data_IF_126448900130
#
_entry.id   IF_126448900130
#
_cell.length_a   1.000
_cell.length_b   1.000
_cell.length_c   1.000
_cell.angle_alpha   90.00
_cell.angle_beta   90.00
_cell.angle_gamma   90.00
#
_symmetry.space_group_name_H-M   'P 1'
#
loop_
_entity.id
_entity.type
_entity.pdbx_description
1 polymer ?
#
# COMPACT_ATOMS: atom_id res chain seq x y z
N UNK A 1 15.03 -7.37 -5.57
CA UNK A 1 13.60 -6.82 -6.35
C UNK A 1 12.74 -5.88 -5.15
N UNK A 2 12.68 -4.47 -5.45
CA UNK A 2 12.11 -3.87 -4.86
C UNK A 2 9.93 -3.97 -4.64
N UNK A 3 9.67 -4.12 -3.82
CA UNK A 3 7.98 -3.35 -4.04
C UNK A 3 7.56 -2.49 -3.25
N UNK A 4 6.34 -1.64 -4.22
CA UNK A 4 5.94 -0.65 -4.29
C UNK A 4 4.52 -0.70 -3.71
N UNK A 5 4.26 -0.58 -2.77
CA UNK A 5 2.96 -0.75 -2.69
C UNK A 5 2.36 0.64 -2.06
N UNK A 6 1.04 0.63 -2.22
CA UNK A 6 0.10 1.76 -1.72
C UNK A 6 -0.99 1.56 -0.59
N UNK A 7 -0.94 2.44 -0.22
CA UNK A 7 -1.81 2.91 1.28
C UNK A 7 -3.32 2.99 0.52
N UNK A 8 -4.29 1.93 0.44
CA UNK A 8 -5.62 2.19 0.26
C UNK A 8 -6.57 3.14 0.78
N UNK A 9 -6.46 2.79 2.42
CA UNK A 9 -6.80 3.37 3.57
C UNK A 9 -5.90 4.12 4.19
N UNK A 10 -5.95 5.52 5.10
CA UNK A 10 -5.05 5.53 6.61
C UNK A 10 -5.10 4.59 7.67
N UNK A 11 -3.80 4.10 7.63
CA UNK A 11 -3.53 3.52 9.14
C UNK A 11 -2.79 4.22 10.40
N UNK A 12 -2.55 3.12 11.25
CA UNK A 12 -1.21 3.61 12.20
C UNK A 12 -0.83 2.28 12.33
N UNK A 13 0.99 2.30 12.19
CA UNK A 13 1.89 1.56 12.26
C UNK A 13 2.58 1.77 13.62
N UNK A 14 2.81 1.06 13.88
CA UNK A 14 3.88 0.95 15.54
C UNK A 14 5.20 0.95 15.19
N UNK A 15 6.10 1.30 15.25
CA UNK A 15 7.62 1.03 14.64
C UNK A 15 8.34 0.52 16.03
N UNK A 16 8.92 -0.71 15.43
CA UNK A 16 9.98 -1.11 16.53
C UNK A 16 11.00 -0.81 16.52
N UNK A 17 11.61 -0.16 17.84
CA UNK A 17 13.09 0.31 18.09
C UNK A 17 13.81 -1.02 18.36
N UNK A 18 15.17 -1.09 17.67
CA UNK A 18 16.07 -1.87 17.84
C UNK A 18 17.27 -1.47 18.96
N UNK A 19 16.68 -0.66 20.10
CA UNK A 19 17.40 0.22 20.42
C UNK A 19 17.94 -0.32 22.47
N UNK A 20 18.90 -0.98 22.90
CA UNK A 20 19.45 -1.36 23.95
C UNK A 20 19.14 -0.03 25.31
N UNK A 21 17.98 -0.93 25.98
CA UNK A 21 17.53 0.08 27.38
C UNK A 21 16.46 0.43 26.64
N UNK A 22 15.57 0.92 26.00
CA UNK A 22 14.84 1.62 25.98
C UNK A 22 13.70 1.19 24.93
N UNK A 23 12.17 1.35 25.42
CA UNK A 23 11.04 1.05 24.75
C UNK A 23 10.56 2.09 24.10
N UNK A 24 11.34 2.32 22.68
CA UNK A 24 10.74 3.42 21.85
C UNK A 24 9.42 2.64 21.22
N UNK A 25 7.84 3.39 21.26
CA UNK A 25 7.35 3.02 20.65
C UNK A 25 6.88 4.46 19.85
N UNK A 26 7.48 4.60 18.44
CA UNK A 26 7.20 5.95 17.79
C UNK A 26 5.56 5.07 17.14
N UNK A 27 4.58 5.41 16.76
CA UNK A 27 3.16 5.48 16.14
C UNK A 27 3.24 6.36 14.86
N UNK A 28 3.61 5.57 13.53
CA UNK A 28 3.68 6.36 12.59
C UNK A 28 2.59 6.18 11.19
N UNK A 29 1.56 7.58 11.60
CA UNK A 29 0.65 7.40 10.94
C UNK A 29 0.84 7.36 9.40
N UNK A 30 0.58 6.38 8.36
CA UNK A 30 0.42 6.11 7.32
C UNK A 30 -0.50 6.49 6.36
N UNK A 31 -0.98 8.06 5.65
CA UNK A 31 -2.24 8.13 5.11
C UNK A 31 -2.94 7.18 3.73
N UNK A 32 -4.10 7.36 3.41
CA UNK A 32 -4.29 6.73 2.47
C UNK A 32 -3.84 7.91 1.34
N UNK A 33 -3.40 6.72 0.02
CA UNK A 33 -2.29 7.24 -0.97
C UNK A 33 -0.39 7.32 -0.81
N UNK A 34 -0.31 7.16 0.05
CA UNK A 34 0.81 6.53 0.49
C UNK A 34 2.09 5.58 -0.19
N UNK A 35 3.17 5.83 -0.24
CA UNK A 35 3.68 4.95 -1.09
C UNK A 35 4.82 4.56 -0.54
N UNK A 36 4.57 2.78 -0.24
CA UNK A 36 5.30 1.90 0.72
C UNK A 36 6.22 1.40 -0.21
N UNK A 37 7.47 1.81 -0.81
CA UNK A 37 9.00 0.87 -0.80
C UNK A 37 9.82 0.28 -0.27
N UNK A 38 9.53 -1.55 -0.38
CA UNK A 38 9.87 -2.35 0.53
C UNK A 38 10.96 -3.22 0.07
N UNK A 39 12.60 -2.68 0.44
CA UNK A 39 13.68 -2.69 -0.07
C UNK A 39 14.13 -4.11 0.13
N UNK A 40 15.29 -4.63 -0.32
CA UNK A 40 16.20 -5.70 -0.24
C UNK A 40 16.97 -5.84 1.42
N UNK A 41 17.03 -5.09 2.20
CA UNK A 41 17.50 -4.79 3.23
C UNK A 41 16.90 -5.15 4.78
N UNK A 42 17.41 -6.32 4.82
CA UNK A 42 16.71 -7.30 6.16
C UNK A 42 17.30 -7.10 7.18
N UNK A 43 16.50 -7.64 8.14
CA UNK A 43 16.87 -7.86 9.44
C UNK A 43 16.54 -8.77 10.31
N UNK A 44 17.28 -9.52 11.10
CA UNK A 44 16.73 -10.55 11.97
C UNK A 44 16.34 -10.39 13.70
N UNK A 45 15.75 -10.44 14.18
CA UNK A 45 15.61 -10.37 15.90
C UNK A 45 14.95 -12.16 16.28
N UNK A 46 15.52 -12.40 17.52
CA UNK A 46 14.89 -13.44 18.09
C UNK A 46 13.82 -13.59 18.52
N UNK A 47 13.31 -12.32 18.47
CA UNK A 47 11.94 -12.11 19.61
C UNK A 47 10.61 -11.78 18.59
N UNK A 48 10.84 -11.32 17.72
CA UNK A 48 9.95 -11.00 16.81
C UNK A 48 9.99 -11.22 14.78
N UNK A 49 11.03 -11.98 14.49
CA UNK A 49 11.52 -12.65 13.14
C UNK A 49 12.28 -11.81 12.61
N UNK A 50 11.74 -12.08 11.28
CA UNK A 50 11.92 -10.74 9.55
C UNK A 50 11.48 -9.58 9.95
N UNK A 51 12.14 -8.72 9.53
CA UNK A 51 12.05 -7.41 9.39
C UNK A 51 12.44 -7.21 8.23
N UNK A 52 11.95 -5.95 7.61
CA UNK A 52 12.22 -5.15 5.99
C UNK A 52 12.25 -3.84 6.48
N UNK A 53 13.40 -3.19 5.84
CA UNK A 53 13.17 -1.81 5.69
C UNK A 53 12.54 -1.39 4.57
N UNK A 54 11.51 -0.27 4.96
CA UNK A 54 10.46 0.42 4.03
C UNK A 54 10.77 2.10 4.22
N UNK A 55 10.66 2.46 3.30
CA UNK A 55 10.58 3.45 2.59
C UNK A 55 9.77 4.27 2.51
N UNK A 56 8.58 5.08 3.14
CA UNK A 56 7.43 5.79 3.43
C UNK A 56 7.74 7.05 2.05
N UNK A 57 7.15 7.71 0.95
CA UNK A 57 6.99 8.09 0.56
C UNK A 57 8.45 9.15 -0.28
N UNK A 58 9.77 7.74 -0.24
CA UNK A 58 11.08 8.62 -0.28
C UNK A 58 11.90 9.16 0.38
N UNK A 59 10.95 9.44 1.96
CA UNK A 59 11.29 10.30 3.21
C UNK A 59 11.93 9.70 3.98
N UNK A 60 10.64 8.97 4.52
CA UNK A 60 10.51 8.32 6.18
C UNK A 60 10.93 6.62 5.93
N UNK A 61 11.87 6.45 6.29
CA UNK A 61 13.07 5.45 6.29
C UNK A 61 12.71 4.63 7.72
N UNK A 62 12.27 3.33 7.97
CA UNK A 62 12.00 2.07 9.40
C UNK A 62 11.98 1.24 8.94
N UNK A 63 12.62 0.34 9.84
CA UNK A 63 12.26 -1.48 9.82
C UNK A 63 10.68 -1.66 10.05
N UNK A 64 9.88 -2.21 9.05
CA UNK A 64 8.54 -3.09 9.70
C UNK A 64 8.72 -4.08 9.57
N UNK A 65 7.93 -5.01 10.72
CA UNK A 65 7.96 -6.31 10.97
C UNK A 65 7.15 -7.12 9.42
N UNK A 66 7.97 -8.44 9.05
CA UNK A 66 7.36 -8.74 7.72
C UNK A 66 6.23 -9.45 8.35
N UNK A 67 5.72 -9.81 9.36
CA UNK A 67 4.13 -10.30 9.50
C UNK A 67 3.05 -8.87 9.55
N UNK A 68 3.50 -7.54 9.93
CA UNK A 68 2.71 -6.65 9.86
C UNK A 68 2.54 -6.10 8.55
N UNK A 69 3.77 -6.32 7.15
CA UNK A 69 3.42 -5.92 6.30
C UNK A 69 3.09 -7.33 5.44
N UNK A 70 2.41 -8.11 5.65
CA UNK A 70 1.41 -9.59 5.53
C UNK A 70 0.66 -9.11 5.80
N UNK A 71 0.21 -8.66 6.82
CA UNK A 71 -1.06 -8.67 7.99
C UNK A 71 -1.37 -7.13 7.24
N UNK A 72 -1.61 -5.90 6.99
CA UNK A 72 -1.54 -4.96 5.88
C UNK A 72 -2.01 -5.21 4.94
N UNK A 73 -1.05 -6.25 3.95
CA UNK A 73 -1.78 -6.62 2.77
C UNK A 73 -2.98 -7.56 2.65
N UNK A 74 -3.16 -8.42 3.30
CA UNK A 74 -4.00 -9.31 3.67
C UNK A 74 -5.43 -8.56 4.19
N UNK A 75 -5.57 -7.70 5.09
CA UNK A 75 -6.50 -7.11 5.33
C UNK A 75 -6.47 -5.72 4.18
N UNK A 76 -6.18 -5.72 2.96
CA UNK A 76 -5.94 -5.15 2.25
C UNK A 76 -6.12 -3.59 2.88
N UNK A 77 -5.01 -2.83 3.31
CA UNK A 77 -4.72 -1.78 3.61
C UNK A 77 -3.74 -1.02 2.92
N UNK A 78 -2.64 -2.01 2.44
CA UNK A 78 -1.99 -1.64 1.01
C UNK A 78 -2.08 -2.80 -0.29
N UNK A 79 -1.87 -1.83 -0.87
CA UNK A 79 -1.86 -3.21 -2.50
C UNK A 79 -0.42 -2.74 -3.32
N UNK A 80 -0.57 -3.88 -4.24
CA UNK A 80 0.50 -3.83 -5.38
C UNK A 80 -0.37 -3.50 -6.38
N UNK A 81 0.43 -2.89 -7.09
CA UNK A 81 -0.10 -2.11 -8.30
C UNK A 81 -0.76 -3.30 -9.63
N UNK A 82 -0.57 -4.89 -9.20
CA UNK A 82 -1.31 -5.73 -10.36
C UNK A 82 -2.56 -6.01 -9.88
N UNK A 83 -3.27 -5.81 -7.64
CA UNK A 83 -4.08 -5.74 -7.32
C UNK A 83 -5.04 -4.40 -7.40
N UNK A 84 -4.40 -3.83 -7.78
CA UNK A 84 -4.79 -2.06 -8.32
C UNK A 84 -5.69 -2.78 -9.86
N UNK A 85 -4.57 -3.27 -10.62
CA UNK A 85 -5.09 -3.31 -11.83
C UNK A 85 -6.64 -4.13 -12.07
N UNK A 86 -6.39 -5.42 -11.33
CA UNK A 86 -7.39 -6.24 -11.08
C UNK A 86 -8.72 -5.91 -10.31
N UNK A 87 -8.86 -4.72 -9.43
CA UNK A 87 -9.77 -4.43 -8.64
C UNK A 87 -10.68 -3.11 -9.86
N UNK A 88 -9.61 -2.68 -10.73
CA UNK A 88 -10.07 -1.34 -11.36
C UNK A 88 -10.99 -2.14 -13.13
N UNK A 89 -10.46 -3.47 -13.43
CA UNK A 89 -10.89 -4.58 -14.29
C UNK A 89 -12.43 -4.90 -13.48
N UNK A 90 -12.83 -5.28 -12.54
CA UNK A 90 -14.05 -5.79 -11.42
C UNK A 90 -14.64 -4.29 -11.46
N UNK A 91 -14.44 -3.46 -11.30
CA UNK A 91 -15.24 -2.17 -10.59
C UNK A 91 -15.71 -1.86 -12.19
N UNK A 92 -14.84 -1.84 -13.12
CA UNK A 92 -15.65 -1.22 -14.55
C UNK A 92 -16.43 -2.33 -15.07
N UNK A 93 -16.57 -3.88 -15.03
CA UNK A 93 -17.15 -4.91 -15.07
C UNK A 93 -18.12 -4.82 -14.67
N UNK A 94 -18.54 -4.12 -13.26
CA UNK A 94 -20.02 -4.05 -12.56
C UNK A 94 -20.38 -3.20 -12.55
N UNK A 95 -19.64 -1.87 -13.18
CA UNK A 95 -20.09 -0.72 -13.61
C UNK A 95 -21.00 -0.53 -14.67
N UNK A 96 -20.37 -1.87 -15.87
CA UNK A 96 -21.19 -2.14 -17.03
C UNK A 96 -22.06 -3.15 -17.04
N UNK A 97 -22.36 -4.03 -15.57
CA UNK A 97 -23.49 -4.90 -15.15
C UNK A 97 -24.82 -4.23 -14.90
N UNK A 98 -24.31 -3.02 -13.85
CA UNK A 98 -25.26 -2.41 -13.62
C UNK A 98 -25.98 -1.21 -14.45
N UNK A 99 -25.34 -0.74 -15.06
CA UNK A 99 -25.74 -0.34 -16.60
C UNK A 99 -26.65 -1.32 -17.05
N UNK A 100 -26.60 -2.18 -17.38
CA UNK A 100 -27.44 -3.20 -18.22
C UNK A 100 -28.70 -3.78 -17.54
N UNK A 101 -28.40 -3.76 -16.06
CA UNK A 101 -29.80 -4.08 -14.97
C UNK A 101 -30.67 -2.68 -14.53
N UNK A 102 -29.98 -1.38 -15.45
CA UNK A 102 -30.63 -0.28 -14.67
C UNK A 102 -30.80 -0.48 -13.43
N UNK A 103 -29.29 -0.73 -12.63
CA UNK A 103 -29.38 -0.61 -11.30
C UNK A 103 -28.45 0.50 -10.73
N UNK A 104 -29.14 1.45 -10.77
CA UNK A 104 -29.00 3.09 -10.02
C UNK A 104 -28.06 2.91 -8.94
N UNK A 105 -28.21 2.51 -8.01
CA UNK A 105 -27.31 2.10 -7.09
C UNK A 105 -26.13 1.19 -7.03
N UNK A 106 -26.41 0.31 -7.62
CA UNK A 106 -24.88 -0.68 -7.91
C UNK A 106 -23.88 0.61 -8.67
N UNK A 107 -24.68 1.27 -9.88
CA UNK A 107 -23.81 1.97 -10.66
C UNK A 107 -22.99 2.93 -9.88
N UNK A 108 -23.98 3.65 -8.98
CA UNK A 108 -23.23 4.73 -8.30
C UNK A 108 -22.04 4.19 -7.65
N UNK A 109 -22.08 2.82 -6.69
CA UNK A 109 -21.37 2.83 -5.79
C UNK A 109 -20.10 2.51 -6.70
N UNK A 110 -20.37 1.49 -7.82
CA UNK A 110 -19.13 0.81 -8.71
C UNK A 110 -18.67 2.28 -9.44
N UNK A 111 -19.02 3.11 -9.85
CA UNK A 111 -18.36 4.21 -10.31
C UNK A 111 -17.91 5.35 -9.19
N UNK A 112 -17.76 5.14 -7.77
CA UNK A 112 -17.26 6.01 -6.81
C UNK A 112 -15.87 4.82 -6.33
N UNK A 113 -16.04 3.43 -6.67
CA UNK A 113 -14.65 2.71 -6.44
C UNK A 113 -14.13 3.25 -7.56
N UNK A 114 -14.67 2.54 -8.56
CA UNK A 114 -13.49 2.74 -9.96
C UNK A 114 -12.95 4.14 -10.01
N UNK A 115 -13.49 5.33 -9.60
CA UNK A 115 -12.80 6.39 -9.22
C UNK A 115 -11.80 6.96 -7.91
N UNK A 116 -11.81 6.03 -7.37
CA UNK A 116 -11.28 6.42 -6.32
C UNK A 116 -9.56 5.77 -6.45
N UNK A 117 -10.07 4.38 -6.93
CA UNK A 117 -9.08 3.28 -7.00
C UNK A 117 -8.20 4.12 -8.60
N UNK A 118 -8.65 4.57 -9.56
CA UNK A 118 -7.94 5.52 -10.47
C UNK A 118 -7.10 6.34 -9.96
N UNK A 119 -7.61 7.26 -9.02
CA UNK A 119 -6.83 7.85 -8.36
C UNK A 119 -5.55 7.49 -7.62
N UNK A 120 -5.61 6.48 -7.29
CA UNK A 120 -4.66 5.54 -5.95
C UNK A 120 -3.78 5.35 -7.59
N UNK A 121 -3.69 4.28 -8.52
CA UNK A 121 -3.27 3.92 -9.65
C UNK A 121 -2.44 4.88 -10.53
N UNK A 122 -3.21 6.35 -10.33
CA UNK A 122 -2.43 7.53 -10.90
C UNK A 122 -0.98 7.79 -9.95
N UNK A 123 -1.31 8.07 -8.79
CA UNK A 123 -0.30 8.11 -8.03
C UNK A 123 0.70 7.11 -7.97
N UNK A 124 0.91 5.86 -8.05
CA UNK A 124 1.72 4.81 -8.18
C UNK A 124 2.12 4.55 -8.97
N UNK A 125 1.58 5.10 -10.37
CA UNK A 125 2.09 4.84 -11.58
C UNK A 125 3.31 6.17 -12.09
N UNK A 126 2.96 7.22 -12.16
CA UNK A 126 3.56 8.43 -11.64
C UNK A 126 4.60 8.08 -10.40
N UNK A 127 4.98 7.60 -9.57
CA UNK A 127 6.06 7.18 -8.81
C UNK A 127 6.64 5.96 -9.31
N UNK A 128 6.60 5.35 -9.81
CA UNK A 128 7.21 4.01 -10.52
C UNK A 128 7.64 4.62 -11.45
N UNK A 129 7.06 5.36 -12.38
CA UNK A 129 7.92 6.26 -13.86
C UNK A 129 9.27 6.88 -13.29
N UNK A 130 9.13 7.60 -12.18
CA UNK A 130 10.01 9.02 -11.92
C UNK A 130 10.89 7.86 -11.10
N UNK A 131 10.29 7.16 -10.58
CA UNK A 131 11.59 5.86 -9.48
C UNK A 131 12.68 5.33 -10.77
N UNK A 132 11.73 4.87 -12.07
CA UNK A 132 12.59 4.36 -13.11
C UNK A 132 13.95 5.19 -13.86
N UNK A 133 13.49 6.43 -13.89
CA UNK A 133 14.08 7.71 -14.40
C UNK A 133 15.72 8.17 -13.91
N UNK A 134 15.39 7.62 -12.31
CA UNK A 134 16.82 7.76 -11.38
C UNK A 134 17.39 6.56 -11.51
N UNK A 135 17.75 5.80 -12.04
CA UNK A 135 18.53 4.55 -12.57
C UNK A 135 18.96 4.89 -13.87
N UNK A 136 19.14 5.65 -14.90
CA UNK A 136 19.55 5.88 -15.83
C UNK A 136 21.12 6.95 -16.20
#
# INVERSE_FOLDING_TARGET
>A
MYWNLIAVKAFSHQIDCFCPGEIHREVLRIEQSDIIKVTNERNFTATNGWYVMVILDDRYRFYMALHDLEHYYEIGEILLKEDIDLQLNYYDFQVNQALDKKDEVMFNYFSEQLIKMNKLKWKLDGYLEADELFYI
#
